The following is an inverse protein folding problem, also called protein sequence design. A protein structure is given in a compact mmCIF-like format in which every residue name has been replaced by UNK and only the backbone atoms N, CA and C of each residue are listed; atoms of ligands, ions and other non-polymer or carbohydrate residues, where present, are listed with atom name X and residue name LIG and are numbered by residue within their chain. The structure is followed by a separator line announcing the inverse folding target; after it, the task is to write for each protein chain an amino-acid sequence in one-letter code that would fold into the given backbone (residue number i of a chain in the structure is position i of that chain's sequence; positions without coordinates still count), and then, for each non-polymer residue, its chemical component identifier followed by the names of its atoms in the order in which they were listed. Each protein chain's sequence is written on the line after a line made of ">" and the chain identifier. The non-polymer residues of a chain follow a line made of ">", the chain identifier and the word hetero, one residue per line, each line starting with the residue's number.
data_IF_399295093756
#
_entry.id   IF_399295093756
#
_cell.length_a   1.000
_cell.length_b   1.000
_cell.length_c   1.000
_cell.angle_alpha   90.00
_cell.angle_beta   90.00
_cell.angle_gamma   90.00
#
_symmetry.space_group_name_H-M   'P 1'
#
loop_
_entity.id
_entity.type
_entity.pdbx_description
1 polymer ?
#
# COMPACT_ATOMS: atom_id res chain seq x y z
N UNK A 1 38.78 -6.91 -17.45
CA UNK A 1 37.17 -6.33 -17.11
C UNK A 1 36.63 -6.30 -15.71
N UNK A 2 36.56 -4.84 -15.13
CA UNK A 2 36.04 -5.31 -13.62
C UNK A 2 34.54 -4.77 -13.43
N UNK A 3 33.48 -5.45 -12.80
CA UNK A 3 32.32 -5.49 -12.73
C UNK A 3 31.70 -5.44 -11.20
N UNK A 4 31.41 -4.14 -11.39
CA UNK A 4 31.01 -3.44 -9.55
C UNK A 4 29.60 -4.06 -9.61
N UNK A 5 29.25 -4.67 -8.48
CA UNK A 5 28.15 -4.97 -8.05
C UNK A 5 27.19 -3.87 -7.22
N UNK A 6 25.94 -3.98 -7.37
CA UNK A 6 25.07 -2.85 -6.73
C UNK A 6 23.72 -3.36 -7.15
N UNK A 7 22.94 -2.50 -5.85
CA UNK A 7 20.93 -3.10 -5.98
C UNK A 7 20.44 -3.16 -7.69
N UNK A 8 21.16 -2.86 -8.62
CA UNK A 8 20.82 -3.63 -9.93
C UNK A 8 20.92 -4.75 -10.74
N UNK A 9 21.94 -5.27 -10.50
CA UNK A 9 22.99 -6.28 -11.12
C UNK A 9 23.25 -7.32 -9.52
N UNK A 10 22.85 -7.46 -8.58
CA UNK A 10 23.40 -8.47 -7.54
C UNK A 10 22.67 -9.38 -7.78
N UNK A 11 21.23 -9.28 -7.69
CA UNK A 11 20.26 -10.48 -8.08
C UNK A 11 20.87 -11.42 -9.21
N UNK A 12 21.26 -11.19 -10.75
CA UNK A 12 21.80 -11.48 -11.65
C UNK A 12 22.92 -12.20 -11.64
N UNK A 13 23.80 -11.08 -11.03
CA UNK A 13 25.32 -12.18 -10.71
C UNK A 13 24.81 -12.99 -9.86
N UNK A 14 23.76 -13.07 -8.85
CA UNK A 14 23.79 -14.28 -7.25
C UNK A 14 23.16 -15.51 -7.92
N UNK A 15 22.07 -15.13 -9.24
CA UNK A 15 21.31 -15.92 -10.17
C UNK A 15 22.62 -17.05 -10.94
N UNK A 16 22.99 -16.67 -11.32
CA UNK A 16 24.73 -16.99 -12.30
C UNK A 16 25.61 -18.01 -11.57
N UNK A 17 25.53 -17.33 -10.50
CA UNK A 17 27.17 -17.71 -9.54
C UNK A 17 26.17 -18.72 -9.03
N UNK A 18 25.16 -19.06 -8.28
CA UNK A 18 24.87 -20.99 -8.30
C UNK A 18 24.54 -21.43 -9.74
N UNK A 19 24.15 -21.02 -10.80
CA UNK A 19 23.92 -21.94 -11.77
C UNK A 19 25.76 -22.45 -12.20
N UNK A 20 26.58 -21.47 -11.95
CA UNK A 20 27.75 -21.93 -11.75
C UNK A 20 28.69 -22.89 -11.20
N UNK A 21 27.67 -22.96 -9.47
CA UNK A 21 28.28 -23.59 -8.46
C UNK A 21 29.63 -23.28 -8.17
N UNK A 22 29.34 -21.94 -8.02
CA UNK A 22 30.26 -20.98 -7.23
C UNK A 22 30.43 -21.01 -5.94
N UNK A 23 30.90 -22.08 -5.31
CA UNK A 23 30.62 -22.35 -4.00
C UNK A 23 31.93 -22.59 -3.36
N UNK A 24 31.74 -22.13 -1.68
CA UNK A 24 33.14 -22.14 -1.13
C UNK A 24 33.39 -23.58 -0.80
N UNK A 25 33.25 -24.80 -1.56
CA UNK A 25 33.86 -25.94 -1.25
C UNK A 25 34.62 -26.00 -2.34
N UNK A 26 34.98 -25.19 -3.07
CA UNK A 26 35.20 -25.28 -4.78
C UNK A 26 36.84 -24.28 -4.37
N UNK A 27 36.66 -23.06 -3.48
CA UNK A 27 37.39 -22.12 -3.34
C UNK A 27 37.47 -21.46 -2.54
N UNK A 28 37.90 -20.76 -1.41
CA UNK A 28 37.74 -20.31 -0.16
C UNK A 28 37.60 -18.69 -0.74
N UNK A 29 36.42 -17.50 -0.90
CA UNK A 29 36.04 -16.72 -1.16
C UNK A 29 35.52 -16.46 -2.62
N UNK A 30 34.71 -17.53 -2.77
CA UNK A 30 34.07 -17.86 -4.11
C UNK A 30 32.53 -16.83 -4.20
N UNK A 31 32.68 -16.67 -5.50
CA UNK A 31 31.23 -15.46 -5.98
C UNK A 31 30.07 -15.69 -4.59
N UNK A 32 30.05 -16.86 -4.69
CA UNK A 32 28.33 -16.85 -3.78
C UNK A 32 28.12 -16.57 -2.47
N UNK A 33 29.42 -17.02 -1.94
CA UNK A 33 29.79 -16.18 -0.42
C UNK A 33 30.03 -14.53 -0.80
N UNK A 34 30.97 -14.23 -1.17
CA UNK A 34 30.66 -12.79 -1.55
C UNK A 34 29.84 -11.70 -1.74
N UNK A 35 29.11 -12.38 -2.58
CA UNK A 35 27.45 -11.95 -2.95
C UNK A 35 26.89 -12.03 -1.98
N UNK A 36 26.17 -13.13 -0.85
CA UNK A 36 25.78 -13.40 0.42
C UNK A 36 26.12 -12.88 1.26
N UNK A 37 27.19 -12.30 1.57
CA UNK A 37 28.35 -11.38 2.32
C UNK A 37 27.85 -9.69 1.95
N UNK A 38 28.05 -9.45 0.87
CA UNK A 38 27.84 -8.27 0.27
C UNK A 38 25.99 -7.43 0.56
N UNK A 39 25.32 -8.92 0.46
CA UNK A 39 23.65 -8.46 0.40
C UNK A 39 23.26 -7.96 1.61
N UNK A 40 23.65 -9.13 2.98
CA UNK A 40 23.23 -8.98 3.59
C UNK A 40 23.75 -7.86 4.70
N UNK A 41 24.85 -7.38 4.63
CA UNK A 41 26.24 -6.49 5.15
C UNK A 41 25.73 -5.07 4.49
N UNK A 42 25.52 -4.73 3.39
CA UNK A 42 24.96 -3.78 2.72
C UNK A 42 23.63 -3.42 2.08
N UNK A 43 23.13 -4.26 0.92
CA UNK A 43 21.85 -4.44 0.21
C UNK A 43 20.59 -4.19 1.13
N UNK A 44 20.65 -5.27 2.11
CA UNK A 44 19.58 -5.53 2.87
C UNK A 44 19.77 -4.15 4.83
N UNK A 45 20.99 -3.69 4.20
CA UNK A 45 20.90 -2.53 5.12
C UNK A 45 20.57 -1.37 4.90
N UNK A 46 20.51 -0.95 3.53
CA UNK A 46 19.79 -0.06 2.84
C UNK A 46 18.21 -0.14 2.21
N UNK A 47 17.86 1.11 2.42
CA UNK A 47 16.39 1.58 2.54
C UNK A 47 16.05 1.52 0.90
N UNK A 48 16.43 2.29 0.11
CA UNK A 48 16.26 1.98 -1.13
C UNK A 48 17.46 0.89 -2.03
N UNK A 49 18.02 0.21 -1.69
CA UNK A 49 18.90 -0.83 -2.21
C UNK A 49 17.88 -2.21 -2.11
N UNK A 50 17.36 -2.42 -0.79
CA UNK A 50 16.19 -3.22 -0.87
C UNK A 50 15.09 -3.30 -1.27
N UNK A 51 14.39 -2.16 -1.59
CA UNK A 51 13.44 -1.94 -2.43
C UNK A 51 13.95 -1.83 -4.16
N UNK A 52 14.98 -1.67 -4.90
CA UNK A 52 15.41 -1.85 -5.86
C UNK A 52 16.09 -3.51 -6.33
N UNK A 53 16.04 -3.94 -5.16
CA UNK A 53 16.83 -5.78 -4.94
C UNK A 53 15.20 -6.29 -5.47
N UNK A 54 14.61 -6.02 -4.54
CA UNK A 54 12.93 -6.57 -4.65
C UNK A 54 12.58 -6.31 -6.30
N UNK A 55 12.47 -5.43 -6.66
CA UNK A 55 12.12 -4.81 -8.26
C UNK A 55 12.72 -5.89 -9.24
N UNK A 56 14.44 -5.92 -8.97
CA UNK A 56 15.07 -6.82 -9.97
C UNK A 56 14.49 -8.48 -10.04
N UNK A 57 14.50 -8.44 -8.80
CA UNK A 57 14.13 -10.09 -8.72
C UNK A 57 12.81 -10.90 -9.49
N UNK A 58 11.98 -9.92 -10.31
CA UNK A 58 10.58 -10.23 -11.15
C UNK A 58 11.29 -10.83 -12.18
N UNK A 59 12.45 -10.34 -13.01
CA UNK A 59 13.00 -11.07 -14.18
C UNK A 59 13.74 -12.18 -13.82
N UNK A 60 14.17 -12.68 -12.57
CA UNK A 60 15.17 -14.15 -12.16
C UNK A 60 14.17 -15.25 -11.47
N UNK A 61 12.88 -15.22 -11.55
CA UNK A 61 11.88 -16.05 -11.26
C UNK A 61 12.28 -17.28 -12.11
N UNK A 62 12.17 -18.61 -11.71
CA UNK A 62 11.78 -18.80 -9.97
C UNK A 62 13.21 -18.43 -8.98
N UNK A 63 14.67 -18.56 -9.48
CA UNK A 63 15.68 -18.38 -8.96
C UNK A 63 16.09 -17.52 -7.79
N UNK A 64 15.33 -16.25 -8.13
CA UNK A 64 15.06 -15.57 -6.86
C UNK A 64 14.44 -15.64 -5.47
N UNK A 65 13.87 -16.36 -5.58
CA UNK A 65 12.54 -17.06 -4.82
C UNK A 65 13.26 -18.38 -3.97
N UNK A 66 14.25 -19.20 -4.64
CA UNK A 66 14.54 -20.81 -4.04
C UNK A 66 15.94 -20.07 -3.54
N UNK A 67 16.59 -19.24 -4.15
CA UNK A 67 18.05 -18.32 -3.15
C UNK A 67 17.19 -17.40 -1.84
N UNK A 68 16.08 -17.12 -2.07
CA UNK A 68 15.69 -16.63 -0.72
C UNK A 68 15.77 -14.72 -0.73
N UNK A 69 16.39 -14.09 -1.83
CA UNK A 69 16.54 -13.12 -1.84
C UNK A 69 15.36 -12.31 -1.66
N UNK A 70 14.34 -12.58 -2.20
CA UNK A 70 12.69 -11.87 -2.40
C UNK A 70 12.39 -11.85 -0.65
N UNK A 71 12.69 -13.15 0.00
CA UNK A 71 12.08 -13.31 1.59
C UNK A 71 12.81 -12.52 2.05
N UNK A 72 14.25 -12.14 2.17
CA UNK A 72 15.10 -11.26 2.83
C UNK A 72 14.97 -9.68 2.45
N UNK A 73 14.74 -9.37 1.04
CA UNK A 73 14.22 -7.72 0.72
C UNK A 73 13.10 -7.55 1.53
N UNK A 74 11.61 -8.35 1.41
CA UNK A 74 10.46 -8.31 2.23
C UNK A 74 10.87 -8.06 4.09
N UNK A 75 11.27 -8.81 4.32
CA UNK A 75 11.76 -8.95 6.08
C UNK A 75 12.40 -7.48 6.04
N UNK A 76 13.35 -6.91 5.34
CA UNK A 76 14.45 -5.88 5.64
C UNK A 76 13.59 -4.88 5.31
N UNK A 77 12.27 -4.71 4.57
CA UNK A 77 11.87 -3.36 3.95
C UNK A 77 10.92 -3.53 4.88
N UNK A 78 10.18 -4.33 5.54
CA UNK A 78 8.81 -4.35 6.63
C UNK A 78 9.78 -3.93 7.93
N UNK A 79 11.30 -4.32 8.21
CA UNK A 79 12.22 -4.46 9.49
C UNK A 79 11.80 -2.37 9.76
N UNK A 80 12.24 -2.00 8.52
CA UNK A 80 12.53 -0.61 8.47
C UNK A 80 11.57 0.08 9.01
N UNK A 81 10.56 -0.04 7.73
CA UNK A 81 9.31 0.42 7.63
C UNK A 81 8.69 0.35 9.20
N UNK A 82 9.15 -0.29 10.12
CA UNK A 82 8.27 -0.81 11.32
C UNK A 82 9.49 -0.04 12.61
N UNK A 83 10.12 0.79 12.32
CA UNK A 83 10.90 1.37 12.99
C UNK A 83 10.76 2.58 13.72
N UNK A 84 10.89 2.89 14.33
CA UNK A 84 10.45 4.18 15.46
C UNK A 84 11.18 5.16 14.30
N UNK A 85 10.87 6.21 14.06
CA UNK A 85 11.29 7.17 13.35
C UNK A 85 11.80 8.22 13.91
N UNK A 86 12.06 8.19 14.93
CA UNK A 86 13.14 8.70 15.81
C UNK A 86 14.69 8.52 15.53
N UNK A 87 14.80 7.17 14.69
CA UNK A 87 15.99 6.22 14.46
C UNK A 87 16.06 5.87 13.13
N UNK A 88 15.17 6.70 12.23
CA UNK A 88 14.89 6.86 10.81
C UNK A 88 16.49 7.77 10.41
N UNK A 89 17.76 7.00 9.56
CA UNK A 89 18.78 7.48 9.28
C UNK A 89 18.92 7.30 7.70
N UNK A 90 17.72 6.70 7.57
CA UNK A 90 17.93 6.41 5.61
C UNK A 90 17.33 7.70 4.97
N UNK A 91 17.81 8.04 3.58
CA UNK A 91 16.57 8.28 2.97
C UNK A 91 15.94 8.25 2.61
N UNK A 92 14.50 8.84 2.23
CA UNK A 92 13.18 9.00 1.52
C UNK A 92 12.40 9.38 1.20
N UNK A 93 11.85 9.13 -0.26
CA UNK A 93 11.09 10.32 -0.68
C UNK A 93 9.50 10.80 -0.17
N UNK A 94 9.81 11.98 0.22
CA UNK A 94 8.40 12.37 0.79
C UNK A 94 7.83 13.63 0.22
N UNK A 95 6.48 13.63 -0.58
CA UNK A 95 5.89 14.46 -1.32
C UNK A 95 4.72 15.52 -0.68
N UNK A 96 4.39 14.08 0.24
CA UNK A 96 2.78 14.75 0.69
C UNK A 96 2.12 15.99 1.41
N UNK A 97 3.50 16.88 1.96
CA UNK A 97 2.95 17.89 2.21
C UNK A 97 2.82 18.66 1.14
N UNK A 98 3.43 19.20 0.43
CA UNK A 98 3.56 19.56 -1.41
C UNK A 98 2.15 19.43 -2.09
N UNK A 99 1.24 18.33 -1.39
CA UNK A 99 -0.39 18.08 -2.00
C UNK A 99 -1.03 18.79 -1.50
N UNK A 100 -0.69 18.77 -0.37
CA UNK A 100 -1.98 19.52 0.89
C UNK A 100 -2.02 20.98 0.57
N UNK A 101 -0.74 22.07 0.06
CA UNK A 101 -0.23 23.02 -0.57
C UNK A 101 -0.97 23.48 -1.32
N UNK A 102 -1.37 22.94 -2.43
CA UNK A 102 -2.28 23.04 -3.97
C UNK A 102 -3.59 23.22 -3.38
N UNK A 103 -3.83 22.70 -2.72
CA UNK A 103 -5.92 22.57 -2.54
C UNK A 103 -6.39 23.83 -1.83
N UNK A 104 -5.79 25.01 -1.02
CA UNK A 104 -5.57 26.00 -0.78
C UNK A 104 -5.94 26.27 0.65
N UNK A 105 -5.23 27.44 1.07
CA UNK A 105 -5.18 28.29 2.50
C UNK A 105 -4.44 27.26 3.56
N UNK A 106 -3.22 27.43 3.46
CA UNK A 106 -2.16 27.62 4.88
C UNK A 106 -1.40 28.66 4.22
N UNK A 107 -0.82 29.80 5.82
CA UNK A 107 0.03 30.41 5.11
C UNK A 107 2.01 30.16 4.93
N UNK A 108 2.26 30.55 3.68
CA UNK A 108 3.64 30.50 3.46
C UNK A 108 4.67 30.68 4.94
N UNK A 109 4.93 29.87 6.08
CA UNK A 109 5.97 29.83 6.80
C UNK A 109 7.33 29.68 5.88
N UNK A 110 8.49 30.43 6.22
CA UNK A 110 9.98 30.65 6.39
C UNK A 110 10.03 29.61 7.62
N UNK A 111 9.76 28.29 7.93
CA UNK A 111 10.31 27.74 8.95
C UNK A 111 11.63 27.11 8.76
N UNK A 112 12.66 27.53 8.67
CA UNK A 112 13.49 26.64 8.03
C UNK A 112 14.66 26.54 9.26
N UNK A 113 14.39 26.36 10.53
CA UNK A 113 14.73 25.89 11.93
C UNK A 113 14.01 24.95 12.93
N UNK A 114 13.40 24.39 12.73
CA UNK A 114 12.78 22.83 13.34
C UNK A 114 12.65 21.70 12.75
N UNK A 115 13.45 20.64 13.57
CA UNK A 115 14.15 19.54 13.09
C UNK A 115 12.62 18.81 12.47
N UNK A 116 12.62 18.76 11.20
CA UNK A 116 11.80 18.08 10.83
C UNK A 116 11.87 16.80 11.59
N UNK A 117 10.51 16.37 12.26
CA UNK A 117 10.79 14.60 12.76
C UNK A 117 9.84 13.77 11.70
N UNK A 118 10.88 12.58 11.48
CA UNK A 118 10.53 12.08 10.33
C UNK A 118 8.76 11.68 10.25
N UNK A 119 8.51 11.94 9.69
CA UNK A 119 7.14 11.51 9.31
C UNK A 119 6.35 9.80 9.50
N UNK A 120 5.60 9.19 10.19
CA UNK A 120 4.93 8.02 10.64
C UNK A 120 4.78 7.17 9.24
N UNK A 121 4.37 7.81 8.18
CA UNK A 121 4.64 7.18 6.55
C UNK A 121 5.48 7.64 5.88
N UNK A 122 6.93 8.03 6.06
CA UNK A 122 8.04 7.98 5.56
C UNK A 122 8.27 7.50 4.58
N UNK A 123 7.76 6.06 4.55
CA UNK A 123 8.20 4.74 3.53
C UNK A 123 7.36 4.66 2.05
N UNK A 124 5.91 5.38 2.54
CA UNK A 124 4.59 5.01 1.56
C UNK A 124 4.84 5.28 -0.17
N UNK A 125 5.83 6.80 0.16
CA UNK A 125 5.70 7.49 -1.21
C UNK A 125 6.46 6.27 -2.29
N UNK A 126 7.77 5.38 -1.97
CA UNK A 126 9.07 4.88 -1.96
C UNK A 126 8.37 3.47 -2.58
N UNK A 127 7.11 2.69 -1.65
CA UNK A 127 6.63 1.57 -1.96
C UNK A 127 5.42 1.51 -3.32
N UNK A 128 4.73 2.82 -3.25
CA UNK A 128 3.95 2.98 -4.07
C UNK A 128 4.61 3.26 -5.91
N UNK A 129 5.89 3.10 -6.16
CA UNK A 129 6.30 2.60 -7.27
C UNK A 129 6.37 1.11 -7.15
N UNK A 130 6.50 0.19 -6.30
CA UNK A 130 6.21 -1.23 -6.61
C UNK A 130 5.07 -1.79 -7.20
N UNK A 131 5.27 -2.83 -8.19
CA UNK A 131 4.38 -3.55 -9.36
C UNK A 131 3.32 -4.04 -7.92
N UNK A 132 1.77 -4.10 -8.29
CA UNK A 132 0.92 -4.40 -7.28
C UNK A 132 1.32 -6.32 -6.64
N UNK A 133 1.73 -6.58 -7.74
CA UNK A 133 2.30 -8.08 -6.95
C UNK A 133 3.45 -8.15 -5.99
N UNK A 134 4.53 -6.84 -5.66
CA UNK A 134 5.23 -6.91 -4.85
C UNK A 134 4.90 -6.25 -3.53
N UNK A 135 4.20 -5.09 -3.93
CA UNK A 135 3.82 -3.95 -3.26
C UNK A 135 2.36 -5.17 -2.27
N UNK A 136 2.13 -5.83 -2.94
CA UNK A 136 1.27 -6.68 -1.88
C UNK A 136 1.82 -7.50 -0.87
N UNK A 137 2.96 -8.34 -1.39
CA UNK A 137 3.79 -8.76 -0.40
C UNK A 137 4.55 -7.89 0.77
N UNK A 138 4.75 -6.97 0.29
CA UNK A 138 5.63 -5.94 1.11
C UNK A 138 4.55 -5.37 2.36
N UNK A 139 2.91 -4.64 1.90
CA UNK A 139 2.31 -4.56 2.67
C UNK A 139 1.54 -5.51 4.00
N UNK A 140 1.95 -7.02 2.99
CA UNK A 140 1.49 -8.51 3.96
C UNK A 140 2.62 -8.29 4.56
N UNK A 141 3.83 -8.64 4.48
CA UNK A 141 5.09 -8.23 5.45
C UNK A 141 4.95 -7.51 6.52
N UNK A 142 4.58 -6.36 6.23
CA UNK A 142 5.05 -5.05 7.21
C UNK A 142 3.83 -5.40 8.23
N UNK A 143 2.22 -6.13 7.76
CA UNK A 143 1.33 -6.18 8.55
C UNK A 143 1.79 -7.31 9.58
N UNK A 144 2.65 -8.31 9.29
CA UNK A 144 2.61 -9.47 9.77
C UNK A 144 3.69 -9.21 11.13
N UNK A 145 4.82 -8.57 10.84
CA UNK A 145 5.56 -7.69 11.93
C UNK A 145 4.54 -6.99 13.22
N UNK A 146 3.22 -6.32 12.96
CA UNK A 146 2.34 -5.86 13.98
C UNK A 146 2.49 -4.64 14.34
N UNK A 147 3.90 -3.81 13.71
CA UNK A 147 4.56 -2.29 14.66
C UNK A 147 4.04 -1.48 13.88
N UNK A 148 3.53 -1.67 12.26
CA UNK A 148 2.88 -0.31 11.97
C UNK A 148 1.39 -0.19 12.40
N UNK A 149 0.79 0.84 12.11
CA UNK A 149 -0.25 0.66 13.01
C UNK A 149 -1.26 0.92 11.90
N UNK A 150 -2.37 0.73 11.98
CA UNK A 150 -3.99 0.63 10.77
C UNK A 150 -3.73 1.75 9.87
N UNK A 151 -3.04 2.93 10.49
CA UNK A 151 -3.96 3.77 10.34
C UNK A 151 -2.68 4.45 9.08
N UNK A 152 -1.81 3.99 9.22
CA UNK A 152 -0.55 3.97 8.47
C UNK A 152 -0.57 3.55 7.34
N UNK A 153 -0.93 2.04 7.61
CA UNK A 153 -1.20 0.88 6.48
C UNK A 153 -2.33 1.44 5.58
N UNK A 154 -3.54 1.63 5.95
CA UNK A 154 -4.54 2.83 5.68
C UNK A 154 -4.18 3.86 4.28
N UNK A 155 -3.24 4.78 5.60
CA UNK A 155 -2.60 5.84 4.36
C UNK A 155 -1.66 5.17 3.18
N UNK A 156 -1.15 4.19 3.57
CA UNK A 156 0.08 3.40 2.66
C UNK A 156 -1.03 3.24 1.33
N UNK A 157 -1.82 2.70 1.32
CA UNK A 157 -2.92 1.78 0.57
C UNK A 157 -3.61 2.92 -0.09
N UNK A 158 -3.99 4.45 0.31
CA UNK A 158 -4.95 5.06 -0.39
C UNK A 158 -4.02 6.05 -1.58
N UNK A 159 -2.59 6.09 -0.74
CA UNK A 159 -1.57 6.72 -1.34
C UNK A 159 -1.21 6.23 -2.67
N UNK A 160 -0.77 4.34 -2.78
CA UNK A 160 -1.03 3.24 -3.93
C UNK A 160 -1.95 3.56 -4.82
N UNK A 161 -3.26 3.16 -4.09
CA UNK A 161 -4.53 3.51 -4.90
C UNK A 161 -4.70 4.69 -5.89
N UNK A 162 -4.61 6.12 -5.20
CA UNK A 162 -4.23 7.43 -5.62
C UNK A 162 -3.71 7.17 -6.88
N UNK A 163 -2.25 7.10 -7.05
CA UNK A 163 -1.26 7.09 -8.03
C UNK A 163 -1.71 5.77 -8.53
N UNK A 164 -2.23 5.07 -8.73
CA UNK A 164 -2.31 3.92 -9.62
C UNK A 164 -3.52 3.86 -10.66
N UNK A 165 -4.52 3.94 -9.90
CA UNK A 165 -5.92 4.53 -10.47
C UNK A 165 -6.06 5.75 -11.03
N UNK A 166 -6.91 5.49 -12.45
CA UNK A 166 -6.46 6.49 -13.60
C UNK A 166 -8.09 7.51 -13.46
N UNK A 167 -9.14 7.17 -12.61
CA UNK A 167 -9.80 7.79 -12.26
C UNK A 167 -9.74 8.70 -11.02
N UNK A 168 -8.59 8.55 -10.35
CA UNK A 168 -8.14 8.90 -9.07
C UNK A 168 -6.99 10.12 -9.15
N UNK A 169 -6.06 10.22 -10.29
CA UNK A 169 -5.17 11.14 -10.91
C UNK A 169 -5.31 11.65 -11.71
N UNK A 170 -5.56 12.99 -11.85
CA UNK A 170 -5.65 13.81 -13.08
C UNK A 170 -4.95 13.92 -14.01
N UNK A 171 -5.50 12.77 -15.06
CA UNK A 171 -5.04 12.81 -16.40
C UNK A 171 -5.24 11.45 -17.02
N UNK A 172 -5.67 11.17 -18.19
CA UNK A 172 -6.23 9.79 -18.61
C UNK A 172 -5.58 9.87 -19.96
N UNK A 173 -4.48 8.95 -20.52
CA UNK A 173 -4.94 8.87 -21.89
C UNK A 173 -5.08 7.47 -22.31
N UNK A 174 -5.56 7.30 -22.68
CA UNK A 174 -6.74 6.01 -23.37
C UNK A 174 -5.89 5.31 -23.80
N UNK A 175 -5.99 3.84 -22.83
CA UNK A 175 -6.39 2.13 -23.10
C UNK A 175 -6.20 1.75 -21.39
N UNK A 176 -7.69 1.58 -21.16
CA UNK A 176 -7.41 1.03 -19.57
C UNK A 176 -7.90 -0.31 -19.52
N UNK A 177 -6.64 -0.97 -18.97
CA UNK A 177 -6.91 -2.18 -18.83
C UNK A 177 -7.46 -2.81 -17.59
N UNK A 178 -9.11 -2.75 -17.87
CA UNK A 178 -10.00 -3.23 -17.05
C UNK A 178 -9.94 -4.23 -15.93
N UNK A 179 -9.16 -5.32 -16.71
CA UNK A 179 -8.69 -6.50 -16.06
C UNK A 179 -7.58 -6.20 -14.71
N UNK A 180 -6.81 -5.29 -15.20
CA UNK A 180 -5.62 -5.25 -14.31
C UNK A 180 -6.10 -3.98 -13.01
N UNK A 181 -6.82 -3.15 -13.84
CA UNK A 181 -7.42 -2.20 -12.83
C UNK A 181 -8.65 -2.58 -11.27
N UNK A 182 -9.22 -4.04 -11.77
CA UNK A 182 -9.94 -4.78 -10.89
C UNK A 182 -9.19 -5.66 -10.08
N UNK A 183 -8.13 -6.10 -10.46
CA UNK A 183 -7.38 -7.03 -9.94
C UNK A 183 -6.53 -5.95 -8.71
N UNK A 184 -6.24 -4.48 -9.10
CA UNK A 184 -5.45 -3.64 -8.03
C UNK A 184 -6.73 -3.34 -6.79
N UNK A 185 -7.93 -3.40 -7.27
CA UNK A 185 -9.00 -3.09 -6.47
C UNK A 185 -9.19 -3.97 -5.55
N UNK A 186 -9.27 -5.10 -6.03
CA UNK A 186 -9.71 -6.71 -5.00
C UNK A 186 -8.09 -6.80 -4.40
N UNK A 187 -6.98 -6.48 -4.57
CA UNK A 187 -5.93 -6.38 -3.71
C UNK A 187 -6.27 -5.54 -2.85
N UNK A 188 -6.48 -4.14 -3.02
CA UNK A 188 -6.41 -3.17 -2.10
C UNK A 188 -7.51 -3.75 -1.23
N UNK A 189 -8.78 -4.32 -1.26
CA UNK A 189 -9.65 -4.40 -0.75
C UNK A 189 -9.27 -5.45 0.51
N UNK A 190 -8.67 -6.32 -0.24
CA UNK A 190 -8.22 -7.31 0.98
C UNK A 190 -7.47 -7.09 1.99
N UNK A 191 -6.13 -6.17 1.31
CA UNK A 191 -5.44 -6.00 2.28
C UNK A 191 -5.80 -4.73 3.27
N UNK A 192 -6.82 -4.15 3.09
CA UNK A 192 -7.39 -3.03 3.75
C UNK A 192 -7.45 -3.51 5.71
N UNK A 193 -7.13 -2.58 6.38
CA UNK A 193 -6.71 -2.60 7.86
C UNK A 193 -8.22 -3.12 8.32
N UNK A 194 -8.66 -4.01 9.30
CA UNK A 194 -9.57 -4.65 9.86
C UNK A 194 -10.61 -3.90 10.94
N UNK A 195 -9.61 -2.84 11.32
CA UNK A 195 -9.73 -1.77 12.50
C UNK A 195 -11.01 -0.92 12.13
N UNK A 196 -12.09 -0.61 12.99
CA UNK A 196 -12.78 0.49 12.68
C UNK A 196 -12.07 1.97 12.53
N UNK A 197 -12.47 2.62 11.54
CA UNK A 197 -12.41 3.96 11.96
C UNK A 197 -10.95 4.70 11.74
N UNK A 198 -10.47 3.26 11.34
CA UNK A 198 -8.63 3.12 10.61
C UNK A 198 -8.55 3.77 9.20
N UNK A 199 -9.24 3.20 8.82
CA UNK A 199 -9.18 4.15 7.11
C UNK A 199 -10.72 4.66 6.93
N UNK A 200 -10.11 6.16 6.15
CA UNK A 200 -11.16 7.25 5.98
C UNK A 200 -12.07 6.54 5.41
N UNK A 201 -13.74 6.89 5.76
CA UNK A 201 -14.88 7.08 4.82
C UNK A 201 -14.84 7.52 3.42
N UNK A 202 -14.28 8.34 3.50
CA UNK A 202 -13.65 8.90 1.94
C UNK A 202 -13.08 8.01 1.17
N UNK A 203 -12.06 7.61 1.51
CA UNK A 203 -11.29 6.60 0.80
C UNK A 203 -11.69 5.03 0.35
N UNK A 204 -13.02 4.59 1.29
CA UNK A 204 -13.54 3.35 1.17
C UNK A 204 -14.64 3.67 0.10
N UNK A 205 -15.86 4.78 0.09
CA UNK A 205 -16.54 5.56 -0.41
C UNK A 205 -16.07 5.07 -2.00
N UNK A 206 -15.26 5.89 -2.33
CA UNK A 206 -13.77 6.28 -3.43
C UNK A 206 -13.83 4.77 -4.26
N UNK A 207 -13.33 4.03 -3.30
CA UNK A 207 -13.04 1.86 -3.40
C UNK A 207 -13.91 1.61 -4.52
N UNK A 208 -15.33 1.72 -3.20
CA UNK A 208 -16.71 1.75 -3.77
C UNK A 208 -17.13 1.59 -5.34
N UNK A 209 -16.68 3.04 -5.21
CA UNK A 209 -17.05 3.69 -6.15
C UNK A 209 -16.15 2.98 -8.17
N UNK A 210 -15.43 3.17 -7.89
CA UNK A 210 -14.02 2.31 -8.33
C UNK A 210 -14.33 0.21 -8.46
N UNK A 211 -14.78 -0.16 -7.76
CA UNK A 211 -15.51 -1.09 -7.45
C UNK A 211 -16.27 -1.98 -8.21
N UNK A 212 -17.13 -0.64 -8.25
CA UNK A 212 -18.66 -0.65 -9.20
C UNK A 212 -18.78 -0.83 -10.36
N UNK A 213 -17.16 -0.02 -10.61
CA UNK A 213 -17.18 0.38 -12.17
C UNK A 213 -16.11 -0.63 -13.21
N UNK A 214 -15.51 -1.03 -11.79
CA UNK A 214 -14.70 -2.15 -12.78
C UNK A 214 -14.81 -3.42 -12.47
N UNK A 215 -16.65 -3.23 -12.16
CA UNK A 215 -17.42 -4.65 -11.99
C UNK A 215 -16.75 -5.99 -10.93
N UNK A 216 -16.50 -5.48 -10.19
CA UNK A 216 -15.57 -6.11 -8.83
C UNK A 216 -16.67 -6.83 -8.49
N UNK A 217 -15.88 -7.99 -7.59
CA UNK A 217 -17.47 -8.98 -7.37
C UNK A 217 -18.09 -8.83 -6.08
N UNK A 218 -19.29 -9.58 -6.14
CA UNK A 218 -19.83 -9.05 -4.72
C UNK A 218 -19.49 -8.85 -3.55
N UNK A 219 -18.71 -9.85 -3.13
CA UNK A 219 -17.87 -9.87 -1.43
C UNK A 219 -16.73 -8.95 -1.50
N UNK A 220 -16.46 -8.47 -2.50
CA UNK A 220 -15.09 -6.94 -2.25
C UNK A 220 -16.55 -5.58 -1.97
N UNK A 221 -17.30 -6.14 -3.13
CA UNK A 221 -18.16 -4.48 -2.79
C UNK A 221 -18.88 -5.08 -1.47
N UNK A 222 -19.48 -5.68 -1.02
CA UNK A 222 -20.18 -6.02 0.18
C UNK A 222 -19.25 -5.57 1.29
N UNK A 223 -18.15 -6.14 1.77
CA UNK A 223 -17.22 -5.92 2.77
C UNK A 223 -16.97 -4.50 2.57
N UNK A 224 -16.81 -3.89 1.46
CA UNK A 224 -16.92 -2.02 1.41
C UNK A 224 -18.19 -1.75 2.29
N UNK A 225 -19.35 -1.46 1.35
CA UNK A 225 -20.57 -1.22 2.10
C UNK A 225 -20.86 -1.39 3.64
N UNK A 226 -20.13 -2.69 3.79
CA UNK A 226 -20.20 -3.11 5.62
C UNK A 226 -19.39 -2.03 6.23
N UNK A 227 -18.01 -1.74 5.65
CA UNK A 227 -16.97 -1.15 6.16
C UNK A 227 -17.71 0.57 6.64
N UNK A 228 -17.98 0.85 5.15
CA UNK A 228 -18.54 2.37 5.08
C UNK A 228 -19.70 2.48 5.67
N UNK A 229 -20.87 1.44 6.11
CA UNK A 229 -22.23 1.87 7.02
C UNK A 229 -21.69 1.43 8.55
N UNK A 230 -20.66 0.99 8.83
CA UNK A 230 -20.35 1.15 9.97
C UNK A 230 -20.05 2.67 10.71
N UNK A 231 -19.06 3.52 9.92
CA UNK A 231 -18.38 4.21 9.69
C UNK A 231 -18.94 6.16 8.99
N UNK A 232 -20.23 5.87 8.89
CA UNK A 232 -21.27 6.50 7.88
C UNK A 232 -21.45 7.55 8.35
N UNK A 233 -21.40 7.77 9.96
CA UNK A 233 -21.60 9.27 10.88
C UNK A 233 -20.49 10.06 10.52
N UNK A 234 -19.34 9.51 9.42
CA UNK A 234 -17.96 10.32 9.37
C UNK A 234 -17.87 10.62 8.27
N UNK A 235 -18.74 10.17 7.10
CA UNK A 235 -19.12 10.39 5.87
C UNK A 235 -18.78 12.15 5.57
N UNK A 236 -18.38 12.61 5.00
CA UNK A 236 -18.73 14.36 4.34
C UNK A 236 -19.83 14.63 2.86
N UNK A 237 -20.20 15.43 2.85
CA UNK A 237 -21.82 15.44 2.20
C UNK A 237 -20.97 15.44 0.83
N UNK A 238 -19.80 15.59 0.52
CA UNK A 238 -19.27 15.39 -1.00
C UNK A 238 -18.73 14.03 -1.29
N UNK A 239 -18.67 13.11 0.28
CA UNK A 239 -18.66 11.74 0.19
C UNK A 239 -19.97 10.58 -0.36
N UNK A 240 -21.40 11.57 -0.28
CA UNK A 240 -22.27 11.17 -0.02
C UNK A 240 -22.85 11.48 -1.71
N UNK A 241 -21.78 12.14 -2.74
CA UNK A 241 -22.60 12.87 -3.76
C UNK A 241 -21.64 11.68 -5.05
N UNK A 242 -22.29 10.72 -4.81
CA UNK A 242 -21.64 9.78 -5.70
C UNK A 242 -22.32 9.77 -6.78
N UNK A 243 -21.66 10.41 -8.25
CA UNK A 243 -22.51 10.21 -9.39
C UNK A 243 -23.02 9.15 -10.07
N UNK A 244 -24.09 9.04 -10.74
CA UNK A 244 -24.93 8.15 -11.33
C UNK A 244 -23.59 7.92 -12.41
N UNK A 245 -23.93 6.38 -12.82
CA UNK A 245 -23.39 5.74 -14.34
C UNK A 245 -24.27 6.39 -15.54
N UNK A 246 -23.81 6.86 -16.68
CA UNK A 246 -24.10 7.27 -18.03
C UNK A 246 -25.33 6.67 -18.40
N UNK A 247 -26.46 7.22 -18.89
CA UNK A 247 -27.38 7.15 -18.91
C UNK A 247 -28.40 7.21 -18.14
N UNK A 248 -28.54 7.36 -16.54
CA UNK A 248 -29.04 7.35 -15.53
C UNK A 248 -30.29 8.90 -15.51
N UNK A 249 -31.27 8.92 -15.49
CA UNK A 249 -32.33 9.71 -14.94
C UNK A 249 -31.54 10.82 -13.88
N UNK A 250 -31.05 10.38 -12.91
CA UNK A 250 -30.59 11.76 -11.50
C UNK A 250 -28.92 11.46 -12.12
N UNK A 251 -28.21 12.73 -11.64
CA UNK A 251 -27.31 13.04 -11.41
C UNK A 251 -26.03 12.24 -10.58
N UNK A 252 -27.33 11.94 -9.53
CA UNK A 252 -26.14 11.39 -8.76
C UNK A 252 -26.74 9.91 -8.29
N UNK A 253 -26.21 8.70 -8.00
CA UNK A 253 -26.29 7.17 -8.08
C UNK A 253 -27.09 7.23 -5.99
N UNK A 254 -28.94 7.65 -6.33
CA UNK A 254 -29.27 7.94 -5.10
C UNK A 254 -29.72 6.30 -4.67
N UNK A 255 -29.78 4.85 -5.19
CA UNK A 255 -29.78 3.81 -5.21
C UNK A 255 -28.67 3.57 -4.08
N UNK A 256 -27.92 3.85 -4.15
CA UNK A 256 -26.37 3.41 -3.43
C UNK A 256 -26.32 4.09 -2.56
N UNK A 257 -26.73 5.46 -2.53
CA UNK A 257 -26.90 5.73 -1.00
C UNK A 257 -27.61 5.38 -0.05
N UNK A 258 -29.44 4.87 -0.63
CA UNK A 258 -30.12 3.99 -0.29
C UNK A 258 -29.76 2.75 0.36
N UNK A 259 -29.14 2.25 -0.30
CA UNK A 259 -28.06 0.76 0.27
C UNK A 259 -27.38 0.81 1.63
N UNK A 260 -26.38 2.25 1.42
CA UNK A 260 -25.52 2.31 2.64
C UNK A 260 -26.23 2.58 3.80
N UNK A 261 -27.40 3.42 3.53
CA UNK A 261 -28.30 4.32 4.64
C UNK A 261 -28.80 2.93 5.12
N UNK A 262 -29.58 1.96 4.46
CA UNK A 262 -30.25 0.69 4.85
C UNK A 262 -28.99 -0.03 5.48
N UNK A 263 -28.08 -0.65 5.09
CA UNK A 263 -26.69 -1.09 5.70
C UNK A 263 -26.70 -0.74 6.95
N UNK A 264 -26.24 0.71 7.59
CA UNK A 264 -26.04 1.38 8.49
C UNK A 264 -27.09 1.33 9.52
N UNK A 265 -28.23 1.19 9.04
CA UNK A 265 -29.51 1.49 10.53
C UNK A 265 -29.28 -0.39 10.56
N UNK A 266 -29.57 -1.21 9.58
CA UNK A 266 -29.40 -2.79 10.18
C UNK A 266 -28.22 -2.92 10.82
N UNK A 267 -26.94 -1.95 10.90
CA UNK A 267 -26.28 -2.66 11.64
C UNK A 267 -25.88 -1.97 12.99
N UNK A 268 -26.97 -0.36 13.39
CA UNK A 268 -27.11 0.44 14.64
C UNK A 268 -27.79 -0.44 15.47
N UNK A 269 -28.69 -1.40 15.09
CA UNK A 269 -29.86 -1.60 15.60
C UNK A 269 -29.62 -3.77 16.27
N UNK A 270 -28.30 -3.62 15.57
CA UNK A 270 -27.32 -4.92 16.35
C UNK A 270 -26.56 -4.36 17.63
N UNK A 271 -26.48 -3.31 17.26
CA UNK A 271 -25.22 -2.84 19.09
C UNK A 271 -25.60 -2.37 19.86
N UNK A 272 -27.01 -2.40 20.28
CA UNK A 272 -27.88 -1.89 21.26
C UNK A 272 -28.03 -3.08 22.39
N UNK A 273 -27.32 -2.79 23.61
CA UNK A 273 -27.84 -4.19 24.52
C UNK A 273 -29.03 -3.09 24.88
N UNK A 274 -30.12 -3.94 25.61
CA UNK A 274 -31.04 -3.81 26.02
C UNK A 274 -30.73 -3.79 27.37
N UNK A 275 -30.55 -2.14 27.96
CA UNK A 275 -30.45 -1.91 29.41
C UNK A 275 -32.08 -2.18 29.99
N UNK A 276 -32.62 -2.83 30.19
CA UNK A 276 -33.75 -3.23 30.75
C UNK A 276 -33.60 -2.81 32.24
N UNK A 277 -33.75 -1.82 32.38
CA UNK A 277 -34.23 -0.88 33.87
C UNK A 277 -35.39 -1.91 34.46
N UNK A 278 -35.21 -3.06 35.38
CA UNK A 278 -36.93 -3.25 35.73
C UNK A 278 -36.85 -2.41 36.91
N UNK A 279 -38.05 -1.62 36.44
CA UNK A 279 -39.06 -1.21 37.61
C UNK A 279 -40.17 -1.83 37.82
N UNK A 280 -40.19 -2.41 39.34
CA UNK A 280 -40.53 -2.40 40.33
C UNK A 280 -40.33 -3.21 40.95
#
# INVERSE_FOLDING_TARGET
>A
MTVTLNAYNVVAARCAAEYLEMYETIEKGNLIYKIDVFLNSSIFRSWKDSIIVLQTTKSLLPWSEELKVVSHCLDSIASKASIDTSKVEWSYTYNRKKIASENGNSPQWNDARKPQMVPKDWWVEDLCELPIDLYKRVIVTIKTKGRVSGDVIGEALNAYTLRRLPGFSKGVNQNIDFVKYRSLVETIVWLLPTEKGVVSCSFLLRLLRAAIFLDCGETERNELMRRIAQQLPEATMNDLLIRAPPGEATVYDVDMVQNLVEEFVTHSSQTEPVDRIPGE
#
